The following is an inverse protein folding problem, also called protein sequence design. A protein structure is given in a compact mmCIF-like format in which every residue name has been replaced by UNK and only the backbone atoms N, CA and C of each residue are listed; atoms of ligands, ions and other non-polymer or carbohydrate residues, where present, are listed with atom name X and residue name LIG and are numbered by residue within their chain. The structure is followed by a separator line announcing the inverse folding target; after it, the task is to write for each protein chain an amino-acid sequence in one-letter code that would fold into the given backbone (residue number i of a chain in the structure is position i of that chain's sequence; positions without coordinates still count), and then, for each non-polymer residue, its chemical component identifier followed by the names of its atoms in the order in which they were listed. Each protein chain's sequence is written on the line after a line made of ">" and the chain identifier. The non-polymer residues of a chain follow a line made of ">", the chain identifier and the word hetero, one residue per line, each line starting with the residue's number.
data_IF_114520351679
#
_entry.id   IF_114520351679
#
_cell.length_a   1.000
_cell.length_b   1.000
_cell.length_c   1.000
_cell.angle_alpha   90.00
_cell.angle_beta   90.00
_cell.angle_gamma   90.00
#
_symmetry.space_group_name_H-M   'P 1'
#
loop_
_entity.id
_entity.type
_entity.pdbx_description
1 polymer ?
#
# COMPACT_ATOMS: atom_id res chain seq x y z
N UNK A 1 4.73 -4.01 4.82
CA UNK A 1 5.11 -4.43 3.65
C UNK A 1 6.71 -4.51 3.51
N UNK A 2 7.16 -5.23 2.55
CA UNK A 2 8.57 -5.49 2.18
C UNK A 2 9.11 -3.91 1.56
N UNK A 3 10.32 -3.90 1.37
CA UNK A 3 11.05 -2.08 0.64
C UNK A 3 10.17 -0.90 1.64
N UNK A 4 9.49 -1.56 2.95
CA UNK A 4 9.45 -0.28 3.81
C UNK A 4 10.18 0.29 4.70
N UNK A 5 9.90 1.11 5.16
CA UNK A 5 11.18 1.71 6.48
C UNK A 5 10.11 2.68 7.46
N UNK A 6 10.01 2.35 9.18
CA UNK A 6 9.53 2.70 9.96
C UNK A 6 10.50 3.34 11.11
N UNK A 7 10.65 4.24 11.02
CA UNK A 7 11.76 5.04 12.14
C UNK A 7 11.02 5.59 12.92
N UNK A 8 11.50 5.55 14.81
CA UNK A 8 10.96 6.14 15.79
C UNK A 8 12.16 6.85 16.82
N UNK A 9 11.94 7.61 17.45
CA UNK A 9 13.07 8.00 18.37
C UNK A 9 13.32 7.09 19.76
N UNK A 10 14.31 7.18 20.76
CA UNK A 10 14.43 6.41 22.11
C UNK A 10 13.13 7.10 22.83
N UNK A 11 12.48 8.32 22.83
CA UNK A 11 11.73 8.49 23.93
C UNK A 11 10.36 7.80 23.37
N UNK A 12 10.19 7.04 22.38
CA UNK A 12 8.96 6.08 21.83
C UNK A 12 8.14 5.42 23.10
N UNK A 13 7.14 5.69 23.21
CA UNK A 13 6.22 4.81 24.34
C UNK A 13 6.56 5.41 26.33
N UNK A 14 7.25 6.18 25.68
CA UNK A 14 7.52 7.12 27.27
C UNK A 14 7.17 8.21 27.25
N UNK A 15 7.57 9.29 26.43
CA UNK A 15 7.01 10.49 26.40
C UNK A 15 6.43 10.58 25.11
N UNK A 16 6.86 9.93 23.89
CA UNK A 16 6.49 9.93 22.62
C UNK A 16 5.23 8.48 21.99
N UNK A 17 4.56 8.84 21.23
CA UNK A 17 4.48 7.37 20.29
C UNK A 17 4.23 8.26 18.76
N UNK A 18 5.83 8.58 18.40
CA UNK A 18 5.38 9.14 16.76
C UNK A 18 6.32 8.46 16.14
N UNK A 19 6.29 8.27 14.85
CA UNK A 19 7.10 6.95 14.22
C UNK A 19 6.58 8.17 12.73
N UNK A 20 8.04 7.59 11.80
CA UNK A 20 8.22 8.00 10.43
C UNK A 20 8.21 7.24 9.46
N UNK A 21 6.84 7.00 8.90
CA UNK A 21 6.87 6.09 7.65
C UNK A 21 7.12 6.22 6.60
N UNK A 22 7.92 5.67 5.58
CA UNK A 22 8.38 4.98 4.32
C UNK A 22 8.09 4.28 3.05
N UNK A 23 7.34 3.96 2.67
CA UNK A 23 6.73 2.73 1.92
C UNK A 23 5.00 2.85 2.42
N UNK A 24 4.74 1.20 2.85
CA UNK A 24 3.52 0.86 3.25
C UNK A 24 3.51 0.03 4.59
N UNK A 25 2.60 0.60 5.22
CA UNK A 25 2.49 -0.03 6.74
C UNK A 25 0.98 -0.30 7.42
N UNK A 26 0.18 -1.59 7.86
CA UNK A 26 -0.46 -1.33 8.48
C UNK A 26 -0.40 -1.16 9.77
N UNK A 27 -1.06 -0.66 10.75
CA UNK A 27 -1.27 -0.11 12.40
C UNK A 27 -2.21 -0.76 12.92
N UNK A 28 -2.28 -1.09 13.86
CA UNK A 28 -3.11 -1.75 14.69
C UNK A 28 -2.72 -1.08 15.90
N UNK A 29 -3.46 0.12 16.35
CA UNK A 29 -3.35 1.03 17.67
C UNK A 29 -3.90 0.67 19.00
N UNK A 30 -3.16 0.29 20.36
CA UNK A 30 -4.11 0.05 21.16
C UNK A 30 -4.86 1.27 21.36
N UNK A 31 -6.00 1.39 22.15
CA UNK A 31 -6.80 2.63 22.65
C UNK A 31 -6.42 3.21 23.41
N UNK A 32 -5.56 4.50 23.47
CA UNK A 32 -4.79 5.14 24.66
C UNK A 32 -5.56 6.60 24.18
N UNK A 33 -6.59 7.41 25.05
CA UNK A 33 -7.04 8.68 24.43
C UNK A 33 -5.62 9.80 24.87
N UNK A 34 -5.13 9.70 25.87
CA UNK A 34 -4.04 10.57 26.80
C UNK A 34 -2.72 10.69 25.92
N UNK A 35 -2.22 9.41 25.47
CA UNK A 35 -1.52 9.79 24.55
C UNK A 35 -1.31 9.15 22.82
N UNK A 36 -1.82 10.21 21.82
CA UNK A 36 -1.72 9.46 20.70
C UNK A 36 -0.64 9.04 20.17
N UNK A 37 -0.83 8.14 19.03
CA UNK A 37 -0.09 7.56 18.28
C UNK A 37 -0.16 8.54 16.78
N UNK A 38 1.20 9.22 16.19
CA UNK A 38 1.58 9.85 15.30
C UNK A 38 2.35 9.42 13.98
N UNK A 39 1.91 9.04 13.24
CA UNK A 39 2.46 8.98 11.79
C UNK A 39 3.12 10.04 11.08
N UNK A 40 4.55 9.86 10.99
CA UNK A 40 4.29 11.19 9.77
C UNK A 40 4.92 10.53 8.50
N UNK A 41 4.24 11.43 7.33
CA UNK A 41 4.38 10.39 6.23
C UNK A 41 4.53 11.62 5.09
N UNK A 42 5.80 11.94 4.38
CA UNK A 42 5.69 12.88 3.22
C UNK A 42 4.97 14.66 3.65
N UNK A 43 4.80 14.47 4.92
CA UNK A 43 4.65 15.90 5.25
C UNK A 43 3.21 15.91 6.10
N UNK A 44 2.72 14.70 5.34
CA UNK A 44 1.49 14.48 6.20
C UNK A 44 1.70 14.26 7.48
N UNK A 45 0.55 14.53 9.02
CA UNK A 45 0.62 14.03 10.17
C UNK A 45 -0.63 13.55 10.12
N UNK A 46 -0.54 12.10 10.49
CA UNK A 46 -1.46 11.05 10.94
C UNK A 46 -1.86 10.82 12.54
N UNK A 47 -2.99 11.11 13.27
CA UNK A 47 -2.54 11.12 14.27
C UNK A 47 -4.33 10.21 14.61
N UNK A 48 -4.10 9.71 15.65
CA UNK A 48 -4.77 8.34 16.21
C UNK A 48 -5.00 8.12 17.88
N UNK A 49 -5.79 7.65 18.12
CA UNK A 49 -5.72 7.31 19.83
C UNK A 49 -6.41 5.80 20.06
N UNK A 50 -6.21 4.73 18.76
CA UNK A 50 -6.71 3.32 18.94
C UNK A 50 -7.87 3.48 17.72
N UNK A 51 -6.75 2.87 16.82
CA UNK A 51 -7.20 2.60 15.62
C UNK A 51 -6.68 2.03 14.35
N UNK A 52 -7.26 1.28 13.94
CA UNK A 52 -6.45 0.16 12.35
C UNK A 52 -6.61 0.68 11.13
N UNK A 53 -5.62 1.30 10.84
CA UNK A 53 -5.24 1.69 9.42
C UNK A 53 -4.41 1.40 8.06
N UNK A 54 -4.06 1.55 7.21
CA UNK A 54 -3.12 1.05 6.61
C UNK A 54 -2.84 2.64 5.78
N UNK A 55 -1.63 2.52 5.57
CA UNK A 55 -0.38 4.15 5.23
C UNK A 55 -0.02 3.22 4.09
N UNK A 56 0.16 3.69 2.78
CA UNK A 56 0.75 3.73 1.41
C UNK A 56 1.43 4.79 1.10
N UNK A 57 2.83 4.97 0.88
CA UNK A 57 3.51 6.43 -0.40
C UNK A 57 4.06 5.38 -1.06
N UNK A 58 3.85 4.18 -2.01
CA UNK A 58 4.35 3.50 -2.89
C UNK A 58 3.67 3.55 -4.19
N UNK A 59 2.52 4.83 -4.25
CA UNK A 59 2.03 4.71 -5.60
C UNK A 59 2.77 5.68 -6.20
N UNK A 60 2.30 5.38 -7.83
CA UNK A 60 3.03 6.13 -8.99
C UNK A 60 3.13 7.43 -9.27
N UNK A 61 1.97 7.71 -8.48
CA UNK A 61 1.86 9.20 -8.14
C UNK A 61 2.00 10.20 -7.26
N UNK A 62 2.92 9.34 -6.14
CA UNK A 62 3.34 9.88 -5.41
C UNK A 62 3.02 10.68 -4.61
N UNK A 63 1.84 10.09 -4.30
CA UNK A 63 0.18 10.29 -3.31
C UNK A 63 0.78 9.55 -2.62
N UNK A 64 0.23 10.04 -0.62
CA UNK A 64 0.08 9.13 0.13
C UNK A 64 -1.20 8.81 0.83
N UNK A 65 -1.88 7.50 0.49
CA UNK A 65 -3.11 6.95 0.81
C UNK A 65 -3.27 6.68 2.09
N UNK A 66 -3.80 7.35 2.86
CA UNK A 66 -4.63 6.97 4.09
C UNK A 66 -5.94 5.77 4.07
N UNK A 67 -6.07 5.13 4.18
CA UNK A 67 -6.85 3.66 4.22
C UNK A 67 -7.88 3.60 5.67
N UNK A 68 -9.18 3.88 6.47
CA UNK A 68 -9.38 3.62 8.15
C UNK A 68 -10.17 2.57 7.87
N UNK A 69 -10.13 1.60 8.64
CA UNK A 69 -10.87 0.52 8.72
C UNK A 69 -11.39 0.24 10.19
N UNK A 70 -10.61 0.85 11.17
CA UNK A 70 -11.61 0.77 12.61
C UNK A 70 -11.24 2.19 13.30
N UNK A 71 -12.21 2.59 13.84
CA UNK A 71 -11.73 4.07 14.60
C UNK A 71 -11.89 5.38 13.74
N UNK A 72 -11.16 6.15 14.59
CA UNK A 72 -10.71 7.46 14.03
C UNK A 72 -9.82 7.91 13.59
N UNK A 73 -9.11 8.80 12.11
CA UNK A 73 -7.79 9.21 12.03
C UNK A 73 -8.15 10.69 11.72
N UNK A 74 -6.91 11.69 12.63
CA UNK A 74 -7.10 12.83 12.31
C UNK A 74 -5.82 13.52 11.23
N UNK A 75 -6.27 14.15 10.13
CA UNK A 75 -4.99 14.64 9.27
C UNK A 75 -4.79 15.80 9.21
N UNK A 76 -3.40 16.14 9.17
CA UNK A 76 -2.97 17.37 8.91
C UNK A 76 -2.22 17.74 7.83
N UNK A 77 -2.03 18.46 7.34
CA UNK A 77 -1.20 18.16 5.83
C UNK A 77 -0.42 19.58 6.08
N UNK A 78 -0.71 20.30 7.21
CA UNK A 78 0.51 21.33 7.56
C UNK A 78 0.23 22.91 7.00
N UNK A 79 -1.71 23.14 6.44
CA UNK A 79 -2.10 23.65 6.30
C UNK A 79 -2.91 24.65 6.80
N UNK A 80 -3.34 24.16 8.15
CA UNK A 80 -3.62 24.90 9.35
C UNK A 80 -5.05 23.87 9.68
N UNK A 81 -5.55 22.91 8.45
CA UNK A 81 -6.53 22.71 8.54
C UNK A 81 -6.64 21.26 9.20
N UNK A 82 -7.45 20.25 10.11
CA UNK A 82 -7.35 19.22 10.44
C UNK A 82 -8.47 18.24 9.76
N UNK A 83 -8.32 17.15 9.10
CA UNK A 83 -9.50 16.50 8.61
C UNK A 83 -9.89 15.38 8.97
N UNK A 84 -10.78 15.10 9.49
CA UNK A 84 -11.22 13.67 9.98
C UNK A 84 -11.83 12.42 9.14
N UNK A 85 -10.91 11.29 9.32
CA UNK A 85 -11.19 10.16 8.48
C UNK A 85 -12.34 9.25 8.98
N UNK A 86 -13.20 8.52 8.58
CA UNK A 86 -14.07 7.53 9.22
C UNK A 86 -13.75 6.47 8.49
N UNK A 87 -14.36 5.39 9.37
CA UNK A 87 -14.04 3.82 8.58
C UNK A 87 -14.85 3.85 7.90
N UNK A 88 -14.25 3.02 6.75
CA UNK A 88 -14.47 2.89 5.28
C UNK A 88 -14.43 3.87 4.58
N UNK A 89 -13.57 4.65 4.80
CA UNK A 89 -12.97 6.00 4.18
C UNK A 89 -11.73 5.96 3.60
N UNK A 90 -11.00 6.66 2.91
CA UNK A 90 -9.55 6.56 1.99
C UNK A 90 -9.09 7.88 1.99
N UNK A 91 -8.65 8.71 2.58
CA UNK A 91 -7.94 9.83 2.27
C UNK A 91 -6.50 9.91 1.05
N UNK A 92 -6.36 10.63 0.18
CA UNK A 92 -5.25 10.76 -1.03
C UNK A 92 -4.92 12.13 -0.69
N UNK A 93 -3.42 12.20 -0.25
CA UNK A 93 -3.25 13.21 0.04
C UNK A 93 -1.89 13.66 -1.44
N UNK A 94 -1.26 15.03 -1.52
CA UNK A 94 -0.57 14.87 -2.88
C UNK A 94 0.36 16.12 -2.12
N UNK A 95 1.94 15.82 -1.88
CA UNK A 95 2.89 16.03 -1.21
C UNK A 95 3.19 17.75 -1.63
N UNK A 96 3.26 17.74 -3.01
CA UNK A 96 3.43 18.50 -3.85
C UNK A 96 2.45 19.69 -3.94
N UNK A 97 1.01 19.60 -3.96
CA UNK A 97 0.02 20.51 -3.89
C UNK A 97 -0.67 21.11 -2.63
N UNK A 98 0.10 20.10 -1.54
CA UNK A 98 -0.94 19.64 -0.20
C UNK A 98 -2.41 19.78 0.06
N UNK A 99 -2.68 18.60 -1.43
CA UNK A 99 -4.01 18.51 -1.22
C UNK A 99 -4.84 17.55 -0.81
N UNK A 100 -5.84 17.37 0.02
CA UNK A 100 -6.35 16.47 0.80
C UNK A 100 -7.79 16.03 0.36
N UNK A 101 -7.80 14.90 -0.36
CA UNK A 101 -8.73 14.39 -0.99
C UNK A 101 -9.65 12.76 -0.22
N UNK A 102 -10.70 13.14 0.45
CA UNK A 102 -11.07 12.06 1.24
C UNK A 102 -12.33 11.45 0.22
N UNK A 103 -12.39 10.47 0.34
CA UNK A 103 -13.61 9.44 -0.72
C UNK A 103 -13.67 7.85 0.01
N UNK A 104 -15.16 7.59 0.31
CA UNK A 104 -15.24 5.99 0.27
C UNK A 104 -14.97 4.92 -0.33
N UNK A 105 -14.65 4.47 -0.06
CA UNK A 105 -13.67 3.11 -0.73
C UNK A 105 -13.50 1.65 -0.35
N UNK A 106 -12.84 0.29 -0.91
CA UNK A 106 -12.92 -0.89 -0.22
C UNK A 106 -11.50 -0.55 0.47
N UNK A 107 -11.62 -0.30 2.08
CA UNK A 107 -10.60 -0.47 2.72
C UNK A 107 -10.29 -1.65 3.24
N UNK A 108 -10.79 -2.30 3.09
CA UNK A 108 -10.32 -3.78 3.39
C UNK A 108 -9.46 -4.37 2.07
N UNK A 109 -9.50 -3.92 0.86
CA UNK A 109 -8.51 -4.04 -0.32
C UNK A 109 -7.46 -3.84 0.14
N UNK A 110 -7.32 -2.06 0.39
CA UNK A 110 -6.19 -1.66 0.72
C UNK A 110 -4.96 -1.94 1.55
N UNK A 111 -5.92 -3.10 2.73
CA UNK A 111 -5.02 -3.23 4.08
C UNK A 111 -4.89 -5.25 4.41
N UNK A 112 -5.73 -5.48 3.02
CA UNK A 112 -5.15 -7.09 2.59
C UNK A 112 -3.98 -7.91 3.02
N UNK A 113 -3.07 -7.38 2.51
CA UNK A 113 -1.86 -7.52 2.69
C UNK A 113 -1.59 -7.81 4.12
N UNK A 114 -1.98 -7.04 4.86
CA UNK A 114 -1.83 -7.28 6.44
C UNK A 114 -2.19 -8.66 7.07
N UNK A 115 -3.11 -9.54 6.31
CA UNK A 115 -3.42 -10.80 6.68
C UNK A 115 -2.79 -11.64 5.90
N UNK A 116 -2.19 -11.24 5.34
CA UNK A 116 -1.22 -12.41 4.52
C UNK A 116 -1.83 -12.77 3.23
N UNK A 117 -2.72 -11.64 2.59
CA UNK A 117 -3.52 -11.81 1.34
C UNK A 117 -3.14 -10.59 0.40
N UNK A 118 -3.48 -10.67 -0.95
CA UNK A 118 -3.14 -9.80 -2.15
C UNK A 118 -4.35 -10.16 -2.45
N UNK A 119 -5.09 -9.24 -2.83
CA UNK A 119 -6.71 -8.89 -3.55
C UNK A 119 -6.43 -8.07 -4.51
N UNK A 120 -6.90 -8.18 -6.33
CA UNK A 120 -6.81 -7.73 -7.02
C UNK A 120 -8.01 -7.50 -7.74
N UNK A 121 -8.50 -6.26 -7.95
CA UNK A 121 -10.06 -5.94 -8.50
C UNK A 121 -10.05 -5.16 -9.93
N UNK A 122 -9.90 -6.27 -11.14
CA UNK A 122 -9.30 -5.18 -12.24
C UNK A 122 -8.68 -4.47 -12.45
N UNK A 123 -7.21 -4.90 -11.84
CA UNK A 123 -5.69 -4.42 -11.77
C UNK A 123 -5.07 -4.39 -12.99
N UNK A 124 -4.31 -3.63 -13.06
CA UNK A 124 -3.51 -3.71 -14.76
C UNK A 124 -2.27 -4.31 -14.70
N UNK A 125 -1.77 -5.31 -15.01
CA UNK A 125 -0.70 -6.33 -15.28
C UNK A 125 0.51 -5.17 -14.51
N UNK A 126 0.39 -4.44 -14.99
CA UNK A 126 1.94 -3.32 -14.17
C UNK A 126 1.56 -3.31 -12.77
N UNK A 127 0.52 -2.46 -12.17
CA UNK A 127 0.55 -2.83 -10.67
C UNK A 127 0.42 -3.97 -10.18
N UNK A 128 0.09 -5.10 -11.11
CA UNK A 128 0.02 -6.07 -10.38
C UNK A 128 1.47 -6.61 -10.04
N UNK A 129 2.58 -6.60 -11.39
CA UNK A 129 3.88 -6.58 -10.94
C UNK A 129 4.43 -6.51 -9.97
N UNK A 130 4.10 -5.22 -10.11
CA UNK A 130 4.57 -4.07 -8.75
C UNK A 130 4.55 -4.60 -7.12
N UNK A 131 2.96 -5.17 -7.42
CA UNK A 131 2.92 -5.66 -5.63
C UNK A 131 3.47 -7.26 -5.33
N UNK A 132 4.04 -7.81 -6.61
CA UNK A 132 4.40 -9.67 -6.80
C UNK A 132 5.71 -8.85 -6.51
N UNK A 133 6.16 -8.02 -6.89
CA UNK A 133 7.70 -7.99 -6.77
C UNK A 133 8.47 -7.38 -5.33
N UNK A 134 7.46 -7.03 -4.61
CA UNK A 134 7.23 -6.71 -3.15
C UNK A 134 7.39 -7.64 -2.40
N UNK A 135 6.17 -8.56 -2.83
CA UNK A 135 5.61 -9.56 -1.78
C UNK A 135 6.62 -10.86 -1.96
N UNK A 136 7.05 -10.71 -3.09
CA UNK A 136 8.18 -12.04 -3.44
C UNK A 136 9.61 -11.76 -3.31
N UNK A 137 9.98 -10.34 -2.93
CA UNK A 137 10.82 -9.30 -2.97
C UNK A 137 11.95 -10.12 -4.26
N UNK A 138 11.73 -9.88 -5.41
CA UNK A 138 11.65 -10.29 -6.80
C UNK A 138 11.87 -9.04 -7.63
N UNK A 139 12.64 -9.02 -8.64
CA UNK A 139 12.23 -8.30 -9.65
C UNK A 139 11.61 -8.83 -10.58
N UNK A 140 10.28 -8.01 -11.10
CA UNK A 140 9.63 -7.75 -12.30
C UNK A 140 9.47 -7.09 -13.73
N UNK A 141 10.87 -7.28 -14.47
CA UNK A 141 10.78 -6.52 -15.65
C UNK A 141 9.39 -6.71 -16.48
N UNK A 142 9.10 -5.71 -17.17
CA UNK A 142 7.26 -5.79 -18.10
C UNK A 142 8.13 -4.25 -18.73
N UNK A 143 7.29 -4.50 -20.12
CA UNK A 143 7.23 -3.48 -21.34
C UNK A 143 5.92 -2.46 -20.69
N UNK A 144 6.43 -1.18 -20.90
CA UNK A 144 5.67 -0.33 -20.45
C UNK A 144 3.73 -0.08 -20.67
N UNK A 145 4.39 -0.71 -22.11
CA UNK A 145 2.91 -0.76 -23.28
C UNK A 145 2.20 -1.96 -22.54
N UNK A 146 3.14 -3.53 -22.37
CA UNK A 146 2.43 -4.45 -21.80
C UNK A 146 1.65 -4.57 -20.55
N UNK A 147 2.13 -3.50 -19.86
CA UNK A 147 1.63 -2.93 -18.21
C UNK A 147 -0.03 -3.07 -18.46
N UNK A 148 -0.02 -2.41 -19.59
CA UNK A 148 -1.78 -1.55 -19.53
C UNK A 148 -2.56 -1.90 -20.52
N UNK A 149 -1.98 -3.41 -21.10
CA UNK A 149 -3.35 -4.19 -21.70
C UNK A 149 -3.59 -5.42 -21.18
N UNK A 150 -3.10 -5.66 -19.73
CA UNK A 150 -4.32 -7.01 -19.68
C UNK A 150 -4.86 -6.18 -18.14
N UNK A 151 -5.94 -6.47 -17.51
CA UNK A 151 -6.61 -6.53 -16.19
C UNK A 151 -6.74 -7.91 -15.38
N UNK A 152 -6.35 -7.98 -14.49
CA UNK A 152 -6.84 -9.60 -13.70
C UNK A 152 -7.65 -8.81 -11.85
N UNK A 153 -8.78 -9.94 -11.79
CA UNK A 153 -9.45 -10.47 -11.01
C UNK A 153 -8.95 -11.67 -10.24
N UNK A 154 -8.13 -11.71 -8.94
CA UNK A 154 -7.91 -12.64 -8.50
C UNK A 154 -7.36 -12.77 -7.18
N UNK A 155 -7.55 -13.40 -5.84
CA UNK A 155 -6.66 -13.30 -4.60
C UNK A 155 -6.00 -14.49 -4.51
N UNK A 156 -4.75 -13.44 -3.95
CA UNK A 156 -3.81 -14.82 -3.30
C UNK A 156 -3.54 -14.66 -2.06
N UNK A 157 -2.81 -15.68 -1.46
CA UNK A 157 -2.51 -16.20 -0.14
C UNK A 157 -1.29 -16.46 0.22
N UNK A 158 -1.04 -17.75 -0.32
CA UNK A 158 0.21 -18.32 -0.32
C UNK A 158 0.78 -19.18 -1.18
N UNK A 159 -0.05 -19.01 -2.66
CA UNK A 159 0.75 -19.56 -3.74
C UNK A 159 2.22 -18.56 -3.94
N UNK A 160 2.86 -20.15 -4.82
CA UNK A 160 4.36 -19.65 -5.15
C UNK A 160 4.09 -18.76 -6.27
N UNK A 161 5.50 -17.67 -6.67
CA UNK A 161 4.82 -16.93 -8.10
C UNK A 161 4.87 -17.94 -9.22
N UNK A 162 5.73 -18.73 -9.57
CA UNK A 162 5.43 -19.30 -10.55
C UNK A 162 4.24 -19.69 -10.54
N UNK A 163 3.25 -20.41 -9.92
CA UNK A 163 2.12 -20.60 -10.19
C UNK A 163 1.23 -19.23 -10.31
N UNK A 164 0.97 -18.26 -10.17
CA UNK A 164 0.36 -16.99 -10.17
C UNK A 164 0.50 -16.76 -11.86
N UNK A 165 1.73 -16.85 -12.59
CA UNK A 165 2.00 -16.46 -13.81
C UNK A 165 2.16 -16.96 -14.52
N UNK A 166 1.92 -18.49 -14.11
CA UNK A 166 1.32 -19.67 -14.98
C UNK A 166 0.09 -19.71 -15.20
N UNK A 167 -0.65 -19.38 -14.27
CA UNK A 167 -2.07 -18.93 -14.39
C UNK A 167 -2.76 -18.01 -15.18
N UNK A 168 -1.89 -16.34 -15.09
CA UNK A 168 -2.08 -15.67 -15.74
C UNK A 168 -1.59 -15.84 -17.29
N UNK A 169 -0.55 -16.48 -17.44
CA UNK A 169 -0.17 -16.40 -18.86
C UNK A 169 -1.57 -17.48 -19.43
N UNK A 170 -2.29 -17.74 -18.94
CA UNK A 170 -3.04 -18.75 -19.47
C UNK A 170 -4.50 -18.11 -19.84
N UNK A 171 -4.50 -16.95 -18.73
CA UNK A 171 -5.63 -15.78 -19.23
C UNK A 171 -5.05 -15.26 -20.47
N UNK A 172 -3.94 -14.97 -20.93
CA UNK A 172 -3.97 -13.50 -21.72
C UNK A 172 -2.77 -13.93 -22.19
N UNK A 173 -2.58 -14.11 -23.23
CA UNK A 173 -1.49 -14.22 -24.08
C UNK A 173 0.53 -13.54 -23.60
N UNK A 174 0.25 -13.92 -22.47
CA UNK A 174 1.68 -13.37 -21.88
C UNK A 174 2.88 -14.79 -22.17
N UNK A 175 3.78 -14.36 -21.97
CA UNK A 175 5.22 -15.40 -21.43
C UNK A 175 5.93 -14.57 -20.48
N UNK A 176 6.37 -15.59 -19.74
CA UNK A 176 7.51 -15.32 -18.17
C UNK A 176 8.63 -16.16 -18.67
N UNK A 177 9.86 -15.26 -18.32
CA UNK A 177 11.12 -16.15 -18.12
C UNK A 177 11.77 -16.12 -16.73
N UNK A 178 12.27 -17.09 -16.18
CA UNK A 178 13.45 -16.89 -14.56
C UNK A 178 14.49 -16.62 -15.39
N UNK A 179 14.86 -15.04 -15.05
CA UNK A 179 16.78 -15.01 -15.67
C UNK A 179 17.56 -15.43 -14.59
N UNK A 180 17.06 -15.69 -12.71
CA UNK A 180 17.70 -15.93 -12.01
C UNK A 180 16.68 -16.04 -10.66
N UNK A 181 17.54 -16.34 -9.71
CA UNK A 181 16.33 -16.70 -8.86
C UNK A 181 15.42 -15.56 -8.00
N UNK A 182 15.91 -14.09 -8.37
CA UNK A 182 15.32 -13.13 -8.09
C UNK A 182 15.19 -12.17 -9.06
N UNK A 183 14.72 -12.29 -10.47
CA UNK A 183 14.13 -11.97 -11.56
C UNK A 183 13.28 -12.57 -12.69
N UNK A 184 11.99 -12.13 -12.94
CA UNK A 184 11.20 -12.32 -13.89
C UNK A 184 11.05 -11.73 -15.14
N UNK A 185 11.28 -12.08 -16.26
CA UNK A 185 10.63 -10.86 -17.03
C UNK A 185 9.38 -11.91 -17.96
N UNK A 186 8.31 -10.79 -18.44
CA UNK A 186 7.39 -11.05 -18.53
C UNK A 186 7.21 -9.93 -20.26
N UNK A 187 6.81 -10.98 -21.21
CA UNK A 187 6.49 -10.79 -22.47
C UNK A 187 5.29 -10.97 -23.18
N UNK A 188 4.76 -10.49 -24.07
CA UNK A 188 3.61 -10.97 -24.89
C UNK A 188 4.17 -12.35 -25.71
N UNK A 189 3.04 -12.86 -25.95
CA UNK A 189 3.39 -13.97 -26.75
C UNK A 189 3.25 -13.03 -28.52
N UNK A 190 4.20 -13.53 -29.35
CA UNK A 190 4.63 -13.15 -30.95
C UNK A 190 3.71 -13.89 -31.51
#
# INVERSE_FOLDING_TARGET
>A
QSGSTLAYDSSFGAESRNVKLRGEGFFDIAKDPERPFTVEVEGLRIRVHGTKFNVNTSHEDRTVAVSLVEGSVALDSGNGETRRLHPGEIARYDPATQELNIRRGNVELESCWAAGKLVFERQSLGEICRYLSRWYDIRIDISPALAHNYAYTFTLTDEPLEAILRIMSRINPIVYTFSDNRSVSISEIE
#
